data_IF_376620264522
#
_entry.id   IF_376620264522
#
_cell.length_a   1.000
_cell.length_b   1.000
_cell.length_c   1.000
_cell.angle_alpha   90.00
_cell.angle_beta   90.00
_cell.angle_gamma   90.00
#
_symmetry.space_group_name_H-M   'P 1'
#
loop_
_entity.id
_entity.type
_entity.pdbx_description
1 polymer ?
#
# COMPACT_ATOMS: atom_id res chain seq x y z
N UNK A 1 -2.96 13.26 14.25
CA UNK A 1 -4.20 11.77 14.03
C UNK A 1 -5.47 12.96 13.53
N UNK A 2 -6.16 12.29 12.56
CA UNK A 2 -7.77 13.21 12.13
C UNK A 2 -8.52 12.76 12.94
N UNK A 3 -8.90 13.89 13.73
CA UNK A 3 -10.96 13.15 14.55
C UNK A 3 -11.26 11.80 14.00
N UNK A 4 -11.18 11.41 12.34
CA UNK A 4 -12.29 10.56 11.92
C UNK A 4 -11.96 9.41 12.27
N UNK A 5 -10.18 9.29 11.75
CA UNK A 5 -9.51 7.97 11.77
C UNK A 5 -9.19 7.33 13.37
N UNK A 6 -9.11 8.82 14.24
CA UNK A 6 -9.20 8.53 16.23
C UNK A 6 -10.49 7.82 16.32
N UNK A 7 -11.66 8.27 16.00
CA UNK A 7 -13.03 7.40 16.21
C UNK A 7 -13.02 6.27 15.31
N UNK A 8 -12.38 5.89 14.26
CA UNK A 8 -12.37 4.14 13.53
C UNK A 8 -11.17 3.57 14.18
N UNK A 9 -10.24 4.35 14.64
CA UNK A 9 -8.96 3.48 15.36
C UNK A 9 -10.15 3.03 16.55
N UNK A 10 -10.76 3.93 17.77
CA UNK A 10 -11.51 3.43 18.69
C UNK A 10 -12.37 2.47 18.53
N UNK A 11 -13.23 2.89 17.26
CA UNK A 11 -14.27 1.85 17.06
C UNK A 11 -13.71 -0.03 16.94
N UNK A 12 -12.33 0.34 16.08
CA UNK A 12 -11.67 -1.06 16.33
C UNK A 12 -11.42 -1.34 17.51
N UNK A 13 -10.81 -0.59 18.50
CA UNK A 13 -10.28 -1.30 19.81
C UNK A 13 -11.47 -1.81 20.65
N UNK A 14 -12.59 -1.11 20.84
CA UNK A 14 -14.13 -1.11 21.17
C UNK A 14 -14.73 -2.73 20.81
N UNK A 15 -14.56 -3.14 19.23
CA UNK A 15 -15.58 -3.56 18.72
C UNK A 15 -14.95 -4.83 17.98
N UNK A 16 -13.66 -4.77 17.11
CA UNK A 16 -12.91 -5.77 16.41
C UNK A 16 -13.13 -5.22 14.81
N UNK A 17 -14.10 -3.97 14.95
CA UNK A 17 -14.64 -3.80 13.74
C UNK A 17 -14.60 -2.59 13.02
N UNK A 18 -14.40 -2.21 12.10
CA UNK A 18 -14.68 -0.48 11.43
C UNK A 18 -15.67 -0.36 10.36
N UNK A 19 -16.84 0.13 10.66
CA UNK A 19 -17.69 0.26 9.72
C UNK A 19 -17.13 1.78 8.49
N UNK A 20 -17.42 1.14 7.12
CA UNK A 20 -16.60 2.47 6.26
C UNK A 20 -15.30 2.15 5.98
N UNK A 21 -14.65 0.95 6.49
CA UNK A 21 -13.22 1.20 6.34
C UNK A 21 -12.63 1.28 5.37
N UNK A 22 -13.16 1.04 4.01
CA UNK A 22 -12.36 1.07 2.74
C UNK A 22 -12.45 3.10 2.21
N UNK A 23 -12.99 3.63 2.61
CA UNK A 23 -12.96 5.01 2.38
C UNK A 23 -11.70 5.60 3.43
N UNK A 24 -11.33 4.94 4.37
CA UNK A 24 -10.22 5.52 5.87
C UNK A 24 -9.05 4.89 5.51
N UNK A 25 -8.86 3.37 5.37
CA UNK A 25 -8.15 1.91 5.47
C UNK A 25 -6.80 2.72 5.11
N UNK A 26 -6.04 3.57 4.37
CA UNK A 26 -5.20 4.23 4.11
C UNK A 26 -4.58 4.86 5.33
N UNK A 27 -5.57 6.13 6.05
CA UNK A 27 -5.03 6.56 6.94
C UNK A 27 -5.23 5.59 8.17
N UNK A 28 -5.75 4.44 8.41
CA UNK A 28 -5.90 3.86 9.57
C UNK A 28 -5.22 2.55 9.38
N UNK A 29 -4.66 2.51 8.57
CA UNK A 29 -3.43 1.63 8.00
C UNK A 29 -1.82 2.35 8.62
N UNK A 30 -1.66 3.25 8.73
CA UNK A 30 -0.45 4.40 9.32
C UNK A 30 -0.58 3.91 10.65
N UNK A 31 -2.55 4.46 11.23
CA UNK A 31 -2.11 4.82 12.90
C UNK A 31 -2.22 3.17 12.88
N UNK A 32 -2.70 2.11 12.69
CA UNK A 32 -2.77 1.13 12.92
C UNK A 32 -1.22 0.70 13.18
N UNK A 33 0.10 0.52 12.20
CA UNK A 33 0.92 0.12 12.45
C UNK A 33 1.56 1.18 13.24
N UNK A 34 1.29 2.36 13.42
CA UNK A 34 1.87 3.39 14.70
C UNK A 34 1.27 2.72 16.05
N UNK A 35 0.17 2.28 15.90
CA UNK A 35 -0.20 2.11 17.48
C UNK A 35 -0.09 0.03 17.70
N UNK A 36 0.74 -0.18 16.63
CA UNK A 36 1.05 -1.76 16.73
C UNK A 36 -0.12 -2.85 16.83
N UNK A 37 -1.06 -2.64 16.12
CA UNK A 37 -2.52 -3.75 16.05
C UNK A 37 -2.51 -4.26 14.42
N UNK A 38 -1.84 -5.55 14.66
CA UNK A 38 -1.39 -6.31 13.14
C UNK A 38 -2.76 -6.70 12.44
N UNK A 39 -3.96 -6.89 13.46
CA UNK A 39 -5.00 -7.80 12.80
C UNK A 39 -6.09 -6.35 12.05
N UNK A 40 -5.68 -5.22 12.51
CA UNK A 40 -6.55 -4.08 11.97
C UNK A 40 -5.44 -3.90 10.69
N UNK A 41 -4.40 -3.60 10.69
CA UNK A 41 -3.52 -3.93 9.62
C UNK A 41 -3.50 -4.81 8.45
N UNK A 42 -4.02 -6.43 8.79
CA UNK A 42 -4.39 -6.89 8.45
C UNK A 42 -6.28 -7.01 7.52
N UNK A 43 -6.69 -6.60 8.29
CA UNK A 43 -8.11 -5.63 7.88
C UNK A 43 -8.09 -4.81 6.37
N UNK A 44 -7.11 -3.72 7.02
CA UNK A 44 -7.17 -2.76 5.98
C UNK A 44 -5.90 -2.93 4.49
N UNK A 45 -5.37 -4.32 4.81
CA UNK A 45 -4.62 -4.71 3.69
C UNK A 45 -5.56 -5.42 2.76
N UNK A 46 -6.85 -5.86 3.37
CA UNK A 46 -7.42 -6.80 2.54
C UNK A 46 -8.51 -5.63 1.40
N UNK A 47 -8.53 -4.76 2.42
CA UNK A 47 -9.63 -3.79 1.68
C UNK A 47 -9.14 -3.30 0.57
N UNK A 48 -7.30 -2.81 0.82
CA UNK A 48 -6.63 -2.20 -0.35
C UNK A 48 -6.97 -3.07 -1.69
N UNK A 49 -6.27 -4.20 -0.72
CA UNK A 49 -6.83 -6.03 -2.31
C UNK A 49 -8.04 -5.09 -3.28
N UNK A 50 -9.38 -4.67 -2.54
CA UNK A 50 -10.41 -4.61 -3.51
C UNK A 50 -10.56 -3.06 -3.78
N UNK A 51 -9.66 -2.56 -3.34
CA UNK A 51 -10.00 -1.03 -4.27
C UNK A 51 -8.33 -0.62 -4.98
N UNK A 52 -7.76 -2.06 -5.46
CA UNK A 52 -6.97 -1.38 -6.29
C UNK A 52 -7.29 -1.27 -7.89
N UNK A 53 -6.68 0.14 -8.11
CA UNK A 53 -6.90 0.88 -9.40
C UNK A 53 -5.10 1.47 -10.04
N UNK A 54 -5.87 1.36 -11.59
CA UNK A 54 -4.56 2.17 -11.89
C UNK A 54 -4.03 3.31 -11.51
N UNK A 55 -4.63 4.13 -10.73
CA UNK A 55 -4.70 5.62 -10.67
C UNK A 55 -3.62 5.67 -9.02
N UNK A 56 -4.69 4.34 -7.85
CA UNK A 56 -3.74 4.94 -7.06
C UNK A 56 -3.29 3.20 -6.59
N UNK A 57 -2.51 2.51 -7.52
CA UNK A 57 -1.70 1.34 -7.05
C UNK A 57 -0.44 1.85 -7.36
N UNK A 58 0.30 3.25 -7.66
CA UNK A 58 1.33 3.45 -7.44
C UNK A 58 1.52 4.07 -6.16
N UNK A 59 0.33 4.99 -5.42
CA UNK A 59 0.28 5.41 -4.11
C UNK A 59 0.45 4.26 -3.38
N UNK A 60 -0.45 3.30 -3.30
CA UNK A 60 -0.17 2.02 -2.72
C UNK A 60 1.18 1.58 -2.45
N UNK A 61 1.95 1.46 -3.82
CA UNK A 61 3.64 0.66 -3.46
C UNK A 61 4.42 1.77 -2.62
N UNK A 62 3.91 2.60 -2.49
CA UNK A 62 5.03 4.12 -2.00
C UNK A 62 4.26 3.55 -0.89
N UNK A 63 3.24 3.50 0.06
CA UNK A 63 2.40 3.03 1.03
C UNK A 63 3.00 2.09 1.79
N UNK A 64 3.49 1.02 1.07
CA UNK A 64 4.14 -0.22 1.04
C UNK A 64 5.32 -0.12 1.60
N UNK A 65 6.02 0.32 0.81
CA UNK A 65 7.44 0.83 0.83
C UNK A 65 8.16 1.19 2.65
N UNK A 66 7.20 1.98 3.09
CA UNK A 66 7.37 3.14 4.27
C UNK A 66 6.98 1.86 5.36
N UNK A 67 5.52 1.60 5.23
CA UNK A 67 4.50 1.08 6.43
C UNK A 67 4.25 -0.81 6.50
N UNK A 68 4.64 -1.22 4.99
CA UNK A 68 3.75 -2.87 4.84
C UNK A 68 5.16 -3.58 5.12
N UNK A 69 4.71 -4.56 5.83
CA UNK A 69 5.41 -5.80 6.54
C UNK A 69 5.05 -7.03 5.31
N UNK A 70 3.91 -7.00 5.08
CA UNK A 70 2.60 -7.72 4.25
C UNK A 70 3.18 -7.76 2.86
N UNK A 71 4.01 -9.04 2.90
CA UNK A 71 4.52 -9.73 1.28
C UNK A 71 2.94 -10.06 0.36
N UNK A 72 2.27 -10.60 1.01
CA UNK A 72 1.23 -11.25 0.03
C UNK A 72 0.64 -9.60 -0.92
N UNK A 73 0.35 -8.69 0.07
CA UNK A 73 -0.04 -7.86 -0.28
C UNK A 73 0.67 -7.12 -1.54
N UNK A 74 1.64 -6.93 -1.24
CA UNK A 74 2.81 -6.64 -2.07
C UNK A 74 3.11 -7.34 -3.12
N UNK A 75 2.64 -8.66 -3.39
CA UNK A 75 3.47 -9.40 -4.43
C UNK A 75 2.08 -9.36 -5.69
N UNK A 76 0.43 -8.62 -4.64
CA UNK A 76 -0.65 -8.60 -5.54
C UNK A 76 -0.20 -7.05 -5.87
N UNK A 77 -0.43 -6.01 -5.38
CA UNK A 77 0.33 -4.87 -6.06
C UNK A 77 1.28 -4.83 -7.15
N UNK A 78 2.80 -5.62 -7.24
CA UNK A 78 3.16 -5.41 -7.91
C UNK A 78 2.66 -6.36 -9.23
N UNK A 79 1.96 -6.89 -9.07
CA UNK A 79 1.24 -7.64 -10.13
C UNK A 79 -0.08 -7.01 -10.95
N UNK A 80 -0.50 -6.85 -10.27
CA UNK A 80 -1.42 -5.67 -10.86
C UNK A 80 -1.00 -4.51 -11.57
N UNK A 81 0.80 -3.76 -11.36
CA UNK A 81 1.58 -2.94 -11.88
C UNK A 81 1.91 -3.43 -12.87
N UNK A 82 2.53 -4.72 -12.99
CA UNK A 82 3.08 -5.26 -13.95
C UNK A 82 1.87 -5.02 -15.73
N UNK A 83 0.35 -5.67 -14.85
CA UNK A 83 -0.14 -6.13 -15.69
C UNK A 83 -0.97 -5.18 -16.61
N UNK A 84 -0.77 -3.71 -15.67
CA UNK A 84 -1.12 -2.32 -16.34
C UNK A 84 0.05 -1.42 -16.50
N UNK A 85 0.88 -2.46 -16.77
CA UNK A 85 2.20 -1.23 -16.85
C UNK A 85 2.46 0.11 -17.68
N UNK A 86 1.42 -0.10 -19.17
CA UNK A 86 1.36 0.46 -20.47
C UNK A 86 0.52 2.12 -19.56
N UNK A 87 -0.48 1.59 -18.79
CA UNK A 87 -1.38 2.55 -18.26
C UNK A 87 -0.78 3.56 -17.10
N UNK A 88 -0.04 2.61 -16.46
CA UNK A 88 0.41 2.79 -15.10
C UNK A 88 1.44 4.06 -15.09
N UNK A 89 2.52 3.38 -16.30
CA UNK A 89 3.59 4.87 -16.89
C UNK A 89 2.90 6.05 -17.32
N UNK A 90 1.97 5.73 -17.99
CA UNK A 90 1.73 7.23 -18.58
C UNK A 90 0.87 8.26 -17.39
N UNK A 91 0.58 7.69 -15.76
CA UNK A 91 -0.10 8.76 -14.98
C UNK A 91 1.45 9.33 -14.08
N UNK A 92 0.57 10.20 -13.86
CA UNK A 92 1.08 11.35 -13.39
C UNK A 92 1.69 11.21 -11.95
N UNK A 93 1.24 9.98 -11.16
CA UNK A 93 1.52 9.55 -10.02
C UNK A 93 2.67 8.71 -10.24
N UNK A 94 2.89 8.35 -11.33
CA UNK A 94 4.16 7.61 -11.90
C UNK A 94 5.28 8.49 -12.28
N UNK A 95 4.82 9.09 -12.76
CA UNK A 95 5.95 10.53 -13.54
C UNK A 95 6.14 11.41 -12.13
N UNK A 96 5.58 11.42 -10.96
CA UNK A 96 6.45 11.58 -9.76
C UNK A 96 6.85 11.05 -9.04
N UNK A 97 6.82 10.25 -9.09
CA UNK A 97 7.92 8.64 -8.38
C UNK A 97 9.16 8.81 -8.94
N UNK A 98 9.36 8.61 -10.28
CA UNK A 98 10.53 8.56 -11.03
C UNK A 98 11.48 9.83 -10.86
N UNK A 99 10.54 10.86 -10.64
CA UNK A 99 11.22 12.24 -10.12
C UNK A 99 11.68 12.44 -8.98
N UNK A 100 11.17 11.63 -7.72
CA UNK A 100 11.52 11.85 -6.55
C UNK A 100 13.03 10.67 -6.15
N UNK A 101 13.38 9.99 -6.94
CA UNK A 101 14.00 9.15 -6.83
C UNK A 101 14.39 7.97 -5.49
N UNK A 102 12.33 7.71 -5.64
CA UNK A 102 12.26 6.96 -4.39
C UNK A 102 13.12 5.28 -4.25
N UNK A 103 13.13 4.67 -3.48
CA UNK A 103 13.75 3.76 -3.78
C UNK A 103 13.05 2.67 -4.28
N UNK A 104 12.01 2.59 -4.69
CA UNK A 104 10.65 1.71 -5.20
C UNK A 104 10.56 1.89 -6.88
N UNK A 105 11.80 2.47 -7.42
CA UNK A 105 11.99 2.83 -8.68
C UNK A 105 11.92 1.25 -9.41
N UNK A 106 10.40 0.39 -9.61
CA UNK A 106 10.59 -0.76 -10.13
C UNK A 106 11.11 -0.29 -11.89
N UNK A 107 12.09 -1.03 -12.85
CA UNK A 107 12.16 -1.39 -13.88
C UNK A 107 11.30 -2.97 -14.21
N UNK A 108 11.07 -2.80 -15.39
CA UNK A 108 10.72 -4.24 -15.99
C UNK A 108 11.29 -4.24 -17.18
N UNK A 109 12.23 -4.23 -17.76
CA UNK A 109 13.07 -4.95 -19.10
C UNK A 109 14.07 -4.90 -19.14
N UNK A 110 14.42 -6.07 -18.82
CA UNK A 110 16.12 -6.29 -18.47
C UNK A 110 17.17 -6.05 -17.68
N UNK A 111 16.66 -6.52 -16.44
CA UNK A 111 17.70 -6.50 -15.18
C UNK A 111 17.82 -5.28 -13.98
N UNK A 112 16.87 -5.39 -12.62
CA UNK A 112 17.17 -5.70 -11.50
C UNK A 112 16.32 -5.56 -10.51
N UNK A 113 15.91 -6.78 -9.59
CA UNK A 113 15.41 -6.45 -8.33
C UNK A 113 16.39 -5.77 -7.44
N UNK A 114 15.74 -4.55 -6.64
CA UNK A 114 15.97 -3.97 -5.15
C UNK A 114 14.96 -3.40 -4.49
N UNK A 115 14.90 -4.27 -3.86
CA UNK A 115 13.86 -4.25 -2.71
C UNK A 115 14.51 -3.68 -1.76
N UNK A 116 14.62 -2.76 -0.68
CA UNK A 116 15.30 -1.97 0.65
C UNK A 116 16.47 -3.18 1.46
N UNK A 117 15.69 -4.27 1.31
CA UNK A 117 16.28 -5.67 1.90
C UNK A 117 16.16 -7.16 1.38
N UNK A 118 17.42 -7.10 0.38
CA UNK A 118 17.58 -7.97 -0.06
C UNK A 118 16.72 -9.78 -0.58
N UNK A 119 16.14 -9.28 0.03
CA UNK A 119 14.95 -10.93 -0.24
C UNK A 119 14.82 -11.26 -1.56
N UNK A 120 15.74 -11.80 -2.52
CA UNK A 120 15.35 -12.70 -3.46
C UNK A 120 14.39 -13.83 -3.10
N UNK A 121 12.83 -13.11 -4.37
CA UNK A 121 11.65 -13.79 -4.48
C UNK A 121 11.58 -14.28 -5.95
N UNK A 122 12.18 -15.82 -6.00
CA UNK A 122 12.34 -16.31 -6.79
C UNK A 122 10.76 -16.54 -7.51
#
# INVERSE_FOLDING_TARGET
>A
MDPEVCEKLLEYIYTENVTGLDEIAELLYVEADKYQLPDLKELCEDSFCRCVTIKNAVKYLVLMDRHLDSKKFFDYVLRFIALNSEKIVATANFKKLKKNKSRVVVYYNNNVLLLPNNTLII
#
